data_IF_820623731312
#
_entry.id   IF_820623731312
#
_cell.length_a   1.000
_cell.length_b   1.000
_cell.length_c   1.000
_cell.angle_alpha   90.00
_cell.angle_beta   90.00
_cell.angle_gamma   90.00
#
_symmetry.space_group_name_H-M   'P 1'
#
loop_
_entity.id
_entity.type
_entity.pdbx_description
1 polymer ?
#
# COMPACT_ATOMS: atom_id res chain seq x y z
N UNK A 1 -19.74 -3.53 -14.12
CA UNK A 1 -18.33 -3.90 -13.90
C UNK A 1 -18.23 -4.25 -12.91
N UNK A 2 -17.47 -5.45 -12.18
CA UNK A 2 -17.55 -5.49 -11.16
C UNK A 2 -15.96 -6.25 -10.91
N UNK A 3 -15.02 -6.00 -10.25
CA UNK A 3 -14.05 -6.66 -10.07
C UNK A 3 -12.54 -5.84 -10.32
N UNK A 4 -12.34 -4.69 -10.36
CA UNK A 4 -11.25 -3.77 -10.49
C UNK A 4 -11.40 -3.31 -9.49
N UNK A 5 -9.90 -2.76 -9.21
CA UNK A 5 -9.26 -1.80 -8.04
C UNK A 5 -8.98 -0.55 -8.59
N UNK A 6 -9.01 -0.29 -9.91
CA UNK A 6 -8.53 1.10 -10.52
C UNK A 6 -9.05 1.25 -12.04
N UNK A 7 -8.48 1.86 -12.83
CA UNK A 7 -8.94 2.32 -14.60
C UNK A 7 -8.06 3.22 -14.32
N UNK A 8 -7.32 2.72 -15.33
CA UNK A 8 -5.82 3.91 -16.44
C UNK A 8 -6.96 4.32 -17.56
N UNK A 9 -7.09 5.59 -17.95
CA UNK A 9 -7.13 6.21 -19.33
C UNK A 9 -6.18 6.72 -19.67
N UNK A 10 -5.65 6.82 -20.89
CA UNK A 10 -5.11 7.83 -21.00
C UNK A 10 -6.21 8.21 -22.86
N UNK A 11 -6.86 9.52 -22.10
CA UNK A 11 -7.34 9.95 -23.39
C UNK A 11 -7.04 11.56 -22.72
N UNK A 12 -8.00 12.89 -23.65
CA UNK A 12 -8.17 13.68 -23.28
C UNK A 12 -9.28 14.38 -22.18
N UNK A 13 -9.15 15.62 -21.35
CA UNK A 13 -9.77 16.03 -20.43
C UNK A 13 -11.40 15.45 -20.44
N UNK A 14 -11.84 15.75 -21.61
CA UNK A 14 -13.46 15.29 -21.61
C UNK A 14 -13.70 14.17 -21.62
N UNK A 15 -12.89 12.97 -22.45
CA UNK A 15 -12.64 11.45 -22.17
C UNK A 15 -12.80 11.07 -20.10
N UNK A 16 -11.99 11.80 -20.25
CA UNK A 16 -11.40 11.69 -18.75
C UNK A 16 -12.69 12.12 -17.41
N UNK A 17 -13.04 13.32 -17.48
CA UNK A 17 -14.24 13.47 -16.90
C UNK A 17 -15.75 12.63 -17.58
N UNK A 18 -15.57 12.13 -18.31
CA UNK A 18 -16.82 11.55 -18.68
C UNK A 18 -16.58 10.09 -17.47
N UNK A 19 -14.95 9.38 -18.35
CA UNK A 19 -15.21 8.36 -17.25
C UNK A 19 -15.25 8.39 -15.59
N UNK A 20 -14.63 9.39 -14.85
CA UNK A 20 -14.67 9.72 -13.63
C UNK A 20 -15.84 10.19 -13.40
N UNK A 21 -17.30 10.72 -13.66
CA UNK A 21 -18.37 10.66 -13.77
C UNK A 21 -18.89 9.25 -13.56
N UNK A 22 -19.02 8.57 -14.66
CA UNK A 22 -19.40 7.03 -14.81
C UNK A 22 -18.81 5.96 -13.63
N UNK A 23 -17.54 6.60 -13.41
CA UNK A 23 -17.05 5.53 -12.32
C UNK A 23 -17.81 6.08 -11.05
N UNK A 24 -18.13 6.98 -10.84
CA UNK A 24 -18.72 7.62 -9.44
C UNK A 24 -20.11 7.61 -9.37
N UNK A 25 -21.05 7.05 -10.18
CA UNK A 25 -22.28 6.90 -10.47
C UNK A 25 -22.70 5.10 -10.09
N UNK A 26 -21.16 4.21 -10.41
CA UNK A 26 -21.27 3.01 -9.91
C UNK A 26 -21.63 2.45 -8.54
N UNK A 27 -22.36 1.85 -8.24
CA UNK A 27 -22.72 0.71 -6.93
C UNK A 27 -21.31 0.45 -6.36
N UNK A 28 -21.00 0.02 -5.27
CA UNK A 28 -19.66 -0.08 -4.75
C UNK A 28 -18.81 0.90 -4.07
N UNK A 29 -17.38 0.35 -4.44
CA UNK A 29 -16.37 0.79 -3.94
C UNK A 29 -15.72 1.96 -5.15
N UNK A 30 -15.55 3.06 -4.59
CA UNK A 30 -15.14 4.08 -5.23
C UNK A 30 -13.51 3.67 -6.26
N UNK A 31 -13.31 2.99 -7.39
CA UNK A 31 -12.52 2.74 -8.03
C UNK A 31 -11.62 4.13 -8.72
N UNK A 32 -10.51 4.54 -8.33
CA UNK A 32 -9.28 5.46 -8.76
C UNK A 32 -9.64 5.69 -10.39
N UNK A 33 -9.34 6.69 -10.93
CA UNK A 33 -8.80 6.95 -11.99
C UNK A 33 -7.46 7.62 -12.44
N UNK A 34 -6.63 6.91 -13.65
CA UNK A 34 -5.53 7.48 -13.34
C UNK A 34 -5.48 7.76 -14.74
N UNK A 35 -5.22 9.07 -15.32
CA UNK A 35 -4.90 9.38 -16.22
C UNK A 35 -3.12 10.37 -16.99
N UNK A 36 -2.55 10.31 -15.81
CA UNK A 36 -1.15 9.88 -16.03
C UNK A 36 -0.71 8.43 -16.65
N UNK A 37 0.38 8.50 -17.55
CA UNK A 37 0.83 7.43 -18.22
C UNK A 37 2.42 6.86 -17.05
N UNK A 38 3.09 8.02 -16.18
CA UNK A 38 3.63 7.42 -15.62
C UNK A 38 3.24 6.36 -14.09
N UNK A 39 4.04 5.99 -13.69
CA UNK A 39 4.23 5.31 -12.08
C UNK A 39 2.98 4.40 -12.43
N UNK A 40 2.76 3.49 -13.61
CA UNK A 40 1.69 2.19 -14.00
C UNK A 40 1.89 1.35 -13.10
N UNK A 41 3.17 1.05 -13.18
CA UNK A 41 3.43 0.23 -12.62
C UNK A 41 4.01 0.18 -10.49
N UNK A 42 4.10 1.25 -10.30
CA UNK A 42 3.62 1.22 -8.75
C UNK A 42 2.29 0.86 -8.50
N UNK A 43 1.39 1.35 -9.58
CA UNK A 43 0.06 0.79 -8.86
C UNK A 43 -0.64 -0.09 -9.26
N UNK A 44 -0.01 -0.83 -9.81
CA UNK A 44 -0.44 -2.59 -10.00
C UNK A 44 -0.08 -3.14 -8.90
N UNK A 45 0.43 -2.65 -8.09
CA UNK A 45 1.18 -3.44 -6.80
C UNK A 45 0.09 -3.36 -5.62
N UNK A 46 0.25 -4.87 -5.07
CA UNK A 46 -0.94 -4.73 -3.94
C UNK A 46 -0.37 -4.45 -2.60
N UNK A 47 -0.42 -3.47 -1.68
CA UNK A 47 0.51 -3.65 -0.21
C UNK A 47 -0.43 -4.24 0.75
N UNK A 48 0.27 -4.66 1.58
CA UNK A 48 -0.03 -5.47 3.14
C UNK A 48 0.71 -4.81 4.20
N UNK A 49 0.40 -3.99 5.00
CA UNK A 49 0.56 -3.84 6.04
C UNK A 49 0.53 -5.21 6.98
N UNK A 50 1.48 -5.21 7.82
CA UNK A 50 1.31 -6.23 8.65
C UNK A 50 2.53 -5.82 9.86
N UNK A 51 1.75 -5.77 11.64
CA UNK A 51 2.49 -5.27 12.55
C UNK A 51 2.49 -6.79 13.36
N UNK A 52 3.82 -7.02 13.57
CA UNK A 52 4.12 -8.05 14.64
C UNK A 52 4.41 -7.58 15.63
N UNK A 53 3.92 -7.85 16.77
CA UNK A 53 4.38 -7.77 18.27
C UNK A 53 5.40 -8.56 18.44
N UNK A 54 6.70 -7.97 18.25
CA UNK A 54 7.85 -8.99 18.74
C UNK A 54 7.57 -9.38 20.28
N UNK A 55 6.81 -8.72 21.24
CA UNK A 55 7.44 -9.16 22.69
C UNK A 55 6.61 -9.69 23.09
N UNK A 56 5.45 -10.44 22.16
CA UNK A 56 4.31 -11.07 22.98
C UNK A 56 4.82 -12.19 23.77
N UNK A 57 6.10 -13.13 23.38
CA UNK A 57 6.25 -14.35 23.30
C UNK A 57 6.88 -13.47 25.68
N UNK A 58 7.19 -12.00 25.88
CA UNK A 58 7.41 -11.88 27.20
C UNK A 58 8.57 -11.25 27.29
N UNK A 59 8.82 -10.76 26.15
CA UNK A 59 10.78 -10.34 26.15
C UNK A 59 10.71 -10.05 24.99
N UNK A 60 11.71 -9.01 24.60
CA UNK A 60 12.50 -8.91 23.41
C UNK A 60 14.17 -9.52 23.20
N UNK A 61 14.17 -10.30 22.57
CA UNK A 61 15.15 -11.02 22.09
C UNK A 61 16.50 -9.88 21.57
N UNK A 62 16.08 -8.90 20.46
CA UNK A 62 16.78 -7.78 20.27
C UNK A 62 18.12 -6.97 21.20
N UNK A 63 16.85 -6.82 22.03
CA UNK A 63 17.51 -5.75 23.48
C UNK A 63 17.84 -7.01 24.36
N UNK A 64 17.85 -8.35 24.82
CA UNK A 64 18.72 -8.74 25.13
C UNK A 64 20.18 -8.94 24.62
N UNK A 65 19.94 -9.13 23.51
CA UNK A 65 21.07 -9.31 22.56
C UNK A 65 22.35 -8.25 22.90
N UNK A 66 21.63 -7.20 22.57
CA UNK A 66 22.15 -6.22 22.67
C UNK A 66 23.04 -6.21 24.23
N UNK A 67 22.10 -5.90 25.34
CA UNK A 67 22.61 -6.27 26.96
C UNK A 67 23.61 -6.96 26.84
N UNK A 68 23.91 -8.28 26.34
CA UNK A 68 25.05 -9.16 26.16
C UNK A 68 26.06 -8.83 25.96
N UNK A 69 26.27 -7.95 25.02
CA UNK A 69 27.42 -7.49 23.95
C UNK A 69 27.86 -6.34 24.66
N UNK A 70 27.50 -5.74 25.33
CA UNK A 70 27.72 -4.37 26.26
C UNK A 70 28.62 -5.37 27.48
N UNK A 71 28.22 -6.31 28.29
CA UNK A 71 28.94 -7.14 29.14
C UNK A 71 29.96 -7.76 28.37
N UNK A 72 30.58 -8.12 27.29
CA UNK A 72 31.06 -9.24 26.85
C UNK A 72 32.04 -7.62 26.23
N UNK A 73 31.99 -6.23 25.71
CA UNK A 73 32.53 -5.26 25.66
C UNK A 73 33.51 -5.07 27.06
N UNK A 74 32.73 -5.18 28.29
CA UNK A 74 33.56 -4.39 29.40
C UNK A 74 34.27 -5.52 30.23
N UNK A 75 34.56 -6.33 29.76
CA UNK A 75 34.82 -7.40 29.93
C UNK A 75 36.89 -7.06 29.16
#
# INVERSE_FOLDING_TARGET
MKGFDLVALWSDAEDARSAARALAAREGALIGLVTGRADMAERCRMERHICVDTTAAGGNAQLMAADATVDEAAA
#
